data_IF_474219803326
#
_entry.id   IF_474219803326
#
_cell.length_a   1.000
_cell.length_b   1.000
_cell.length_c   1.000
_cell.angle_alpha   90.00
_cell.angle_beta   90.00
_cell.angle_gamma   90.00
#
_symmetry.space_group_name_H-M   'P 1'
#
loop_
_entity.id
_entity.type
_entity.pdbx_description
1 polymer ?
#
# COMPACT_ATOMS: atom_id res chain seq x y z
N UNK A 1 46.44 -3.47 -12.37
CA UNK A 1 46.43 -4.09 -10.73
C UNK A 1 48.24 -4.23 -10.23
N UNK A 2 48.86 -5.01 -10.86
CA UNK A 2 50.47 -5.25 -11.20
C UNK A 2 50.84 -4.32 -11.33
N UNK A 3 50.97 -3.93 -12.41
CA UNK A 3 51.35 -2.04 -12.87
C UNK A 3 51.22 -0.92 -11.77
N UNK A 4 49.81 -0.92 -10.88
CA UNK A 4 49.57 -0.08 -9.66
C UNK A 4 49.96 0.18 -8.56
N UNK A 5 51.04 -1.07 -8.60
CA UNK A 5 52.02 -1.43 -7.19
C UNK A 5 50.36 -1.47 -6.00
N UNK A 6 49.81 -1.05 -5.59
CA UNK A 6 48.93 -1.19 -4.57
C UNK A 6 47.74 -1.22 -4.65
N UNK A 7 46.61 -1.97 -3.97
CA UNK A 7 45.12 -2.60 -4.34
C UNK A 7 44.26 -3.09 -2.57
N UNK A 8 42.98 -2.77 -2.91
CA UNK A 8 42.63 -3.11 -1.95
C UNK A 8 41.37 -4.24 -2.49
N UNK A 9 41.17 -5.62 -1.15
CA UNK A 9 40.22 -6.12 -1.73
C UNK A 9 38.89 -5.84 -1.42
N UNK A 10 37.66 -6.25 -1.70
CA UNK A 10 36.67 -6.50 -0.70
C UNK A 10 35.67 -7.77 -1.28
N UNK A 11 35.63 -8.89 -0.23
CA UNK A 11 35.00 -9.71 -0.02
C UNK A 11 33.85 -10.22 0.45
N UNK A 12 33.31 -10.79 -0.79
CA UNK A 12 31.80 -11.50 0.04
C UNK A 12 31.63 -12.60 0.48
N UNK A 13 30.70 -13.52 0.64
CA UNK A 13 30.88 -14.80 1.04
C UNK A 13 29.11 -15.17 0.16
N UNK A 14 28.32 -15.80 -1.11
CA UNK A 14 27.15 -15.93 -0.68
C UNK A 14 26.97 -16.91 -1.27
N UNK A 15 25.94 -17.55 -1.20
CA UNK A 15 24.84 -19.06 -1.78
C UNK A 15 24.24 -18.28 -2.66
N UNK A 16 24.64 -19.41 -3.84
CA UNK A 16 24.19 -19.27 -5.23
C UNK A 16 22.52 -20.04 -5.00
N UNK A 17 21.99 -20.13 -6.57
CA UNK A 17 20.84 -20.74 -6.90
C UNK A 17 21.13 -22.15 -6.44
N UNK A 18 22.05 -22.91 -6.60
CA UNK A 18 22.48 -24.12 -6.67
C UNK A 18 22.26 -24.40 -5.15
N UNK A 19 22.90 -23.84 -4.53
CA UNK A 19 23.06 -23.92 -3.05
C UNK A 19 24.31 -24.22 -2.83
N UNK A 20 25.20 -23.63 -3.29
CA UNK A 20 26.81 -23.88 -3.42
C UNK A 20 27.55 -22.05 -2.91
N UNK A 21 28.37 -22.37 -1.99
CA UNK A 21 28.94 -21.64 -1.66
C UNK A 21 30.02 -20.52 -2.15
N UNK A 22 29.76 -19.65 -3.09
CA UNK A 22 30.58 -18.39 -3.70
C UNK A 22 31.24 -17.23 -3.06
N UNK A 23 32.79 -17.46 -3.29
CA UNK A 23 33.22 -16.69 -3.06
C UNK A 23 33.66 -14.90 -4.00
N UNK A 24 32.63 -14.21 -3.82
CA UNK A 24 32.85 -12.82 -5.06
C UNK A 24 34.09 -11.83 -4.40
N UNK A 25 35.37 -11.39 -5.27
CA UNK A 25 35.96 -10.95 -4.81
C UNK A 25 35.85 -9.67 -5.61
N UNK A 26 36.01 -8.38 -5.11
CA UNK A 26 36.66 -7.05 -5.90
C UNK A 26 37.65 -6.49 -5.55
N UNK A 27 38.38 -6.12 -6.47
CA UNK A 27 39.72 -4.64 -6.64
C UNK A 27 39.41 -3.73 -6.81
N UNK A 28 39.96 -3.02 -5.90
CA UNK A 28 40.14 -1.57 -6.15
C UNK A 28 41.46 -0.79 -6.32
N UNK A 29 41.87 -0.13 -6.89
CA UNK A 29 43.19 0.08 -7.32
C UNK A 29 43.44 1.47 -7.90
N UNK A 30 44.82 2.19 -7.74
CA UNK A 30 44.60 3.41 -8.53
C UNK A 30 45.80 3.70 -9.66
N UNK A 31 44.70 3.87 -10.67
CA UNK A 31 45.91 3.59 -11.92
C UNK A 31 46.28 4.92 -12.62
N UNK A 32 47.18 5.61 -13.06
CA UNK A 32 47.65 7.07 -13.14
C UNK A 32 46.99 8.20 -12.41
N UNK A 33 45.87 8.52 -12.97
CA UNK A 33 45.08 9.28 -12.55
C UNK A 33 43.91 8.92 -11.17
N UNK A 34 43.29 7.96 -11.70
CA UNK A 34 41.78 7.13 -11.83
C UNK A 34 41.48 6.01 -10.64
N UNK A 35 40.65 5.96 -9.97
CA UNK A 35 40.36 5.07 -9.03
C UNK A 35 39.45 3.71 -9.54
N UNK A 36 39.65 2.69 -9.87
CA UNK A 36 39.62 1.54 -10.72
C UNK A 36 38.94 0.67 -9.67
N UNK A 37 37.76 -0.06 -9.97
CA UNK A 37 37.10 -0.95 -9.58
C UNK A 37 36.24 -2.12 -10.16
N UNK A 38 36.90 -3.47 -9.81
CA UNK A 38 36.50 -4.49 -11.17
C UNK A 38 36.42 -5.70 -9.83
N UNK A 39 35.36 -6.63 -10.72
CA UNK A 39 35.31 -7.87 -10.35
C UNK A 39 36.37 -8.76 -10.29
N UNK A 40 37.46 -8.75 -9.39
CA UNK A 40 39.13 -9.89 -9.81
C UNK A 40 37.89 -11.19 -10.32
N UNK A 41 37.42 -11.74 -9.21
CA UNK A 41 36.93 -13.53 -9.72
C UNK A 41 35.36 -13.44 -8.81
N UNK A 42 34.53 -14.59 -9.59
CA UNK A 42 33.73 -15.30 -8.32
C UNK A 42 34.02 -16.94 -8.82
N UNK A 43 34.65 -17.20 -7.54
CA UNK A 43 34.72 -19.00 -7.41
C UNK A 43 34.23 -19.49 -6.61
N UNK A 44 33.84 -21.10 -6.20
CA UNK A 44 33.11 -21.75 -5.67
C UNK A 44 33.97 -22.01 -4.66
N UNK A 45 33.39 -22.17 -3.42
CA UNK A 45 34.32 -22.95 -2.11
C UNK A 45 34.26 -24.35 -2.23
N UNK A 46 34.74 -25.06 -2.66
CA UNK A 46 34.49 -26.71 -2.79
C UNK A 46 34.33 -27.38 -1.00
N UNK A 47 34.90 -26.86 -0.58
CA UNK A 47 34.52 -27.66 1.50
C UNK A 47 33.41 -26.43 2.00
N UNK A 48 33.90 -26.24 3.32
CA UNK A 48 33.28 -25.50 4.01
C UNK A 48 33.80 -23.92 4.04
N UNK A 49 33.06 -23.20 4.19
CA UNK A 49 32.99 -21.83 4.50
C UNK A 49 33.93 -21.18 5.25
N UNK A 50 35.40 -21.95 5.61
CA UNK A 50 36.02 -21.43 6.74
C UNK A 50 37.16 -20.05 6.09
N UNK A 51 37.40 -19.36 7.23
CA UNK A 51 38.94 -19.02 7.04
C UNK A 51 40.01 -19.11 5.88
N UNK A 52 40.36 -20.52 6.70
CA UNK A 52 41.78 -21.20 5.75
C UNK A 52 40.86 -21.27 4.55
N UNK A 53 40.11 -21.89 4.12
CA UNK A 53 39.52 -22.22 2.69
C UNK A 53 39.39 -21.07 2.02
N UNK A 54 38.74 -20.11 2.23
CA UNK A 54 38.79 -18.11 1.39
C UNK A 54 40.14 -18.16 1.35
N UNK A 55 41.03 -18.26 2.40
CA UNK A 55 42.40 -17.69 2.08
C UNK A 55 43.06 -18.55 1.15
N UNK A 56 42.79 -19.96 0.67
CA UNK A 56 43.24 -20.68 0.10
C UNK A 56 43.12 -20.45 -1.53
N UNK A 57 41.50 -20.20 -1.55
CA UNK A 57 41.20 -19.75 -2.95
C UNK A 57 42.02 -18.28 -3.33
N UNK A 58 41.95 -17.23 -2.63
CA UNK A 58 42.43 -16.16 -3.16
C UNK A 58 43.58 -16.41 -3.19
N UNK A 59 44.62 -17.15 -2.44
CA UNK A 59 46.51 -17.28 -2.48
C UNK A 59 46.54 -18.00 -3.48
N UNK A 60 45.30 -19.23 -3.74
CA UNK A 60 45.61 -20.01 -5.22
C UNK A 60 45.85 -18.93 -6.30
N UNK A 61 44.50 -18.25 -6.47
CA UNK A 61 44.39 -16.81 -7.74
C UNK A 61 45.68 -16.12 -7.85
N UNK A 62 46.01 -15.50 -6.77
CA UNK A 62 46.94 -14.79 -6.69
C UNK A 62 48.61 -15.50 -6.79
N UNK A 63 48.89 -16.66 -7.08
CA UNK A 63 50.18 -17.60 -7.67
C UNK A 63 49.89 -17.86 -8.82
N UNK A 64 48.72 -18.33 -8.99
CA UNK A 64 48.83 -18.06 -10.75
C UNK A 64 48.53 -17.31 -11.64
N UNK A 65 48.21 -15.78 -11.09
CA UNK A 65 48.30 -14.78 -11.31
C UNK A 65 49.54 -13.45 -11.45
N UNK A 66 50.32 -14.35 -10.46
CA UNK A 66 51.77 -13.69 -10.49
C UNK A 66 51.52 -12.62 -9.09
N UNK A 67 50.78 -12.18 -8.49
CA UNK A 67 50.03 -11.30 -7.33
C UNK A 67 50.72 -11.69 -6.09
N UNK A 68 51.29 -10.37 -5.64
CA UNK A 68 52.09 -10.50 -4.20
C UNK A 68 51.04 -9.67 -3.01
N UNK A 69 50.76 -10.93 -2.00
CA UNK A 69 50.12 -10.53 -1.00
C UNK A 69 50.51 -8.73 -0.83
N UNK A 70 51.89 -8.80 -0.30
CA UNK A 70 52.52 -7.58 0.11
C UNK A 70 51.87 -6.08 -0.40
N UNK A 71 51.02 -5.98 -1.76
CA UNK A 71 50.62 -4.81 -2.46
C UNK A 71 49.16 -5.03 -1.81
N UNK A 72 48.33 -6.02 -1.68
CA UNK A 72 47.26 -6.14 -0.64
C UNK A 72 47.52 -5.07 0.44
N UNK A 73 46.62 -3.53 0.34
CA UNK A 73 46.68 -3.09 1.88
C UNK A 73 45.58 -3.26 2.47
N UNK A 74 44.17 -3.15 2.01
CA UNK A 74 43.35 -3.17 2.92
C UNK A 74 42.46 -4.65 1.93
N UNK A 75 41.43 -5.29 3.32
CA UNK A 75 40.67 -5.92 2.89
C UNK A 75 39.02 -5.22 3.49
N UNK A 76 38.28 -5.42 2.90
CA UNK A 76 36.64 -5.30 3.63
C UNK A 76 36.05 -6.12 3.23
N UNK A 77 35.49 -6.61 4.10
CA UNK A 77 34.47 -7.87 4.88
C UNK A 77 33.07 -7.33 5.12
N UNK A 78 32.16 -8.38 5.17
CA UNK A 78 30.94 -8.67 6.07
C UNK A 78 31.12 -8.55 7.62
N UNK A 79 32.55 -9.14 7.69
CA UNK A 79 32.67 -9.21 9.71
C UNK A 79 32.18 -10.44 10.15
N UNK A 80 31.79 -11.56 9.09
CA UNK A 80 31.56 -12.44 9.77
C UNK A 80 32.63 -13.65 10.40
N UNK A 81 32.87 -14.33 11.26
CA UNK A 81 33.40 -15.15 12.22
C UNK A 81 34.54 -15.45 11.38
N UNK A 82 34.03 -16.75 9.91
CA UNK A 82 35.40 -16.94 9.16
C UNK A 82 36.13 -16.46 7.79
N UNK A 83 35.35 -14.66 8.12
CA UNK A 83 36.36 -13.46 7.35
C UNK A 83 37.15 -12.97 8.58
N UNK A 84 36.81 -12.22 9.50
CA UNK A 84 37.39 -11.32 10.86
C UNK A 84 38.04 -12.12 11.92
N UNK A 85 38.13 -13.25 11.92
CA UNK A 85 38.23 -13.87 12.82
C UNK A 85 39.67 -14.11 12.84
N UNK A 86 40.58 -13.52 13.76
CA UNK A 86 41.85 -13.25 14.01
C UNK A 86 43.02 -14.33 14.27
N UNK A 87 42.60 -15.46 14.71
CA UNK A 87 43.08 -16.50 14.19
C UNK A 87 42.71 -17.78 13.09
N UNK A 88 41.60 -18.38 12.88
CA UNK A 88 41.33 -19.00 12.38
C UNK A 88 40.43 -18.11 11.10
N UNK A 89 40.09 -17.02 11.13
CA UNK A 89 39.44 -16.51 10.09
C UNK A 89 40.28 -15.86 8.49
N UNK A 90 39.95 -15.72 8.11
CA UNK A 90 40.45 -15.34 6.87
C UNK A 90 41.77 -14.36 7.35
N UNK A 91 41.60 -13.10 7.88
CA UNK A 91 42.18 -12.29 8.61
C UNK A 91 43.49 -12.79 9.09
N UNK A 92 43.20 -13.46 9.71
CA UNK A 92 44.62 -14.35 10.55
C UNK A 92 45.46 -15.31 10.12
N UNK A 93 44.56 -15.49 9.41
CA UNK A 93 45.85 -15.95 7.67
C UNK A 93 46.47 -15.24 7.01
N UNK A 94 45.50 -14.13 6.45
CA UNK A 94 46.19 -13.56 5.19
C UNK A 94 47.15 -12.68 6.50
N UNK A 95 47.06 -12.19 7.93
CA UNK A 95 48.46 -11.87 8.16
C UNK A 95 49.78 -12.50 8.27
N UNK A 96 49.48 -13.84 8.15
CA UNK A 96 50.78 -14.60 8.47
C UNK A 96 51.59 -14.70 6.48
N UNK A 97 51.25 -13.76 6.08
CA UNK A 97 51.56 -13.33 4.66
C UNK A 97 51.93 -12.01 4.42
N UNK A 98 51.04 -11.56 5.40
CA UNK A 98 51.07 -9.81 4.97
C UNK A 98 50.91 -9.13 6.20
N UNK A 99 51.48 -9.00 7.41
CA UNK A 99 52.05 -8.17 8.61
C UNK A 99 51.47 -7.42 8.62
N UNK A 100 50.99 -6.39 7.70
CA UNK A 100 50.97 -4.73 7.45
C UNK A 100 49.40 -4.61 6.95
N UNK A 101 48.70 -5.61 6.53
CA UNK A 101 47.23 -5.33 6.04
C UNK A 101 46.39 -4.66 7.16
N UNK A 102 45.63 -3.91 6.33
CA UNK A 102 44.76 -3.47 7.66
C UNK A 102 43.39 -4.18 7.00
N UNK A 103 42.36 -4.17 7.77
CA UNK A 103 40.94 -5.03 7.84
C UNK A 103 39.57 -3.80 7.80
N UNK A 104 39.03 -3.52 7.02
CA UNK A 104 37.55 -2.88 7.55
C UNK A 104 36.20 -3.49 7.46
N UNK A 105 35.50 -3.43 8.04
CA UNK A 105 34.01 -3.80 8.57
C UNK A 105 32.92 -3.22 7.12
N UNK A 106 32.28 -3.91 6.40
CA UNK A 106 31.75 -3.40 5.46
C UNK A 106 31.00 -2.23 5.87
N UNK A 107 30.61 -1.27 5.85
CA UNK A 107 29.77 -0.37 6.41
C UNK A 107 27.92 -0.71 6.54
N UNK A 108 27.90 -1.41 4.86
CA UNK A 108 26.45 -1.67 4.99
C UNK A 108 26.24 -2.65 5.94
N UNK A 109 27.31 -3.44 6.20
CA UNK A 109 26.26 -4.43 6.77
C UNK A 109 26.77 -3.96 8.57
N UNK A 110 27.54 -3.10 8.94
CA UNK A 110 27.57 -2.32 10.13
C UNK A 110 25.88 -1.48 10.47
N UNK A 111 25.79 -0.78 9.20
CA UNK A 111 24.52 -0.15 9.15
C UNK A 111 23.14 -1.10 9.17
N UNK A 112 23.18 -2.38 8.57
CA UNK A 112 22.33 -3.67 8.95
C UNK A 112 22.60 -4.23 10.19
N UNK A 113 23.46 -4.26 11.16
CA UNK A 113 23.38 -4.40 12.55
C UNK A 113 23.22 -3.73 12.97
N UNK A 114 23.20 -2.37 13.09
CA UNK A 114 23.23 -1.12 14.09
C UNK A 114 21.36 -0.75 13.73
N UNK A 115 20.73 -0.82 12.74
CA UNK A 115 19.29 -1.70 12.64
C UNK A 115 18.49 -2.41 12.95
N UNK A 116 19.62 -3.75 13.62
CA UNK A 116 18.65 -4.43 14.68
C UNK A 116 18.13 -4.24 16.04
N UNK A 117 18.77 -2.88 16.25
CA UNK A 117 18.57 -3.16 17.87
C UNK A 117 17.47 -2.03 17.60
N UNK A 118 15.96 -2.61 18.07
CA UNK A 118 14.65 -2.23 18.03
C UNK A 118 14.37 -2.62 19.45
N UNK A 119 13.57 -1.58 19.59
CA UNK A 119 12.67 -2.06 21.19
C UNK A 119 11.87 -2.59 21.16
N UNK A 120 11.89 -3.78 22.08
CA UNK A 120 11.19 -4.84 22.47
C UNK A 120 9.73 -4.86 22.28
N UNK A 121 8.81 -3.77 22.38
CA UNK A 121 7.31 -3.04 22.02
C UNK A 121 7.81 -3.47 20.53
N UNK A 122 8.46 -2.50 19.40
CA UNK A 122 8.37 -2.78 17.66
C UNK A 122 8.77 -3.68 17.56
N UNK A 123 9.94 -4.18 18.28
CA UNK A 123 10.32 -5.77 18.07
C UNK A 123 9.07 -7.02 18.04
N UNK A 124 8.40 -6.89 18.84
CA UNK A 124 6.90 -7.62 18.71
C UNK A 124 6.17 -7.55 17.51
N UNK A 125 6.18 -6.19 17.07
CA UNK A 125 5.35 -5.72 16.32
C UNK A 125 6.20 -6.08 14.52
N UNK A 126 7.19 -6.19 14.26
CA UNK A 126 7.99 -6.62 13.12
C UNK A 126 7.75 -8.22 13.48
N UNK A 127 7.48 -9.03 14.58
CA UNK A 127 7.34 -10.61 14.50
C UNK A 127 6.39 -10.60 13.93
N UNK A 128 5.19 -10.04 14.41
CA UNK A 128 3.60 -10.62 14.11
C UNK A 128 3.85 -10.30 12.45
N UNK A 129 4.66 -9.14 12.10
CA UNK A 129 4.39 -9.09 10.49
C UNK A 129 4.69 -10.06 10.18
N UNK A 130 5.78 -10.48 10.58
CA UNK A 130 6.79 -11.49 9.68
C UNK A 130 5.74 -12.85 9.65
N UNK A 131 4.79 -12.77 10.52
CA UNK A 131 4.15 -14.12 11.15
C UNK A 131 2.75 -14.05 10.20
N UNK A 132 2.11 -13.13 10.26
CA UNK A 132 1.58 -12.62 9.13
C UNK A 132 1.64 -12.82 7.73
N UNK A 133 2.84 -11.85 6.91
CA UNK A 133 3.38 -12.41 5.77
C UNK A 133 4.31 -13.66 5.11
N UNK A 134 4.31 -14.62 6.64
CA UNK A 134 4.66 -15.66 6.32
C UNK A 134 3.73 -16.28 5.82
N UNK A 135 2.50 -16.55 7.24
CA UNK A 135 1.35 -16.98 6.90
C UNK A 135 0.65 -17.07 5.31
N UNK A 136 0.59 -15.85 5.23
CA UNK A 136 -0.02 -15.45 3.39
C UNK A 136 0.78 -16.15 2.36
N UNK A 137 2.16 -16.05 2.33
CA UNK A 137 2.89 -17.11 1.48
C UNK A 137 3.22 -18.35 1.73
N UNK A 138 2.61 -18.72 3.25
CA UNK A 138 2.74 -20.72 3.26
C UNK A 138 2.16 -21.25 2.42
N UNK A 139 0.87 -20.62 1.61
CA UNK A 139 0.84 -21.60 0.75
C UNK A 139 0.28 -20.93 -0.41
N UNK A 140 0.56 -21.51 -1.61
CA UNK A 140 -0.14 -20.99 -3.10
C UNK A 140 -1.55 -20.65 -3.26
N UNK A 141 -2.36 -21.12 -2.51
CA UNK A 141 -3.38 -20.83 -2.38
C UNK A 141 -4.21 -19.51 -1.79
N UNK A 142 -3.61 -19.79 -0.27
CA UNK A 142 -3.78 -18.24 0.45
C UNK A 142 -2.76 -16.81 -0.67
N UNK A 143 -1.88 -17.30 -1.45
CA UNK A 143 -1.52 -15.88 -2.01
C UNK A 143 -2.40 -15.93 -3.33
N UNK A 144 -3.42 -16.67 -3.84
CA UNK A 144 -4.19 -16.43 -4.75
C UNK A 144 -5.46 -15.67 -4.19
N UNK A 145 -6.34 -16.44 -3.18
CA UNK A 145 -7.16 -16.11 -2.70
C UNK A 145 -6.59 -14.48 -2.16
N UNK A 146 -5.93 -14.39 -1.73
CA UNK A 146 -5.24 -12.76 -1.00
C UNK A 146 -5.11 -11.72 -2.42
N UNK A 147 -4.47 -12.46 -3.18
CA UNK A 147 -4.47 -11.69 -4.72
C UNK A 147 -5.90 -11.52 -4.99
N UNK A 148 -6.73 -12.43 -5.34
CA UNK A 148 -8.03 -12.08 -5.48
C UNK A 148 -8.81 -11.10 -4.71
N UNK A 149 -8.76 -10.91 -3.28
CA UNK A 149 -9.22 -10.07 -2.82
C UNK A 149 -8.52 -8.70 -2.59
N UNK A 150 -7.38 -8.86 -3.18
CA UNK A 150 -6.64 -7.57 -3.48
C UNK A 150 -7.35 -6.86 -4.90
N UNK A 151 -7.42 -7.58 -5.65
CA UNK A 151 -7.99 -7.58 -7.01
C UNK A 151 -9.72 -7.12 -6.92
N UNK A 152 -9.85 -7.44 -6.04
CA UNK A 152 -11.44 -7.22 -5.69
C UNK A 152 -11.47 -6.15 -4.05
N UNK A 153 -10.28 -5.24 -4.33
CA UNK A 153 -10.34 -4.68 -3.23
C UNK A 153 -9.20 -3.61 -3.89
N UNK A 154 -8.58 -4.07 -5.24
CA UNK A 154 -8.21 -2.84 -5.59
C UNK A 154 -7.58 -1.96 -5.84
N UNK A 155 -6.66 -2.23 -4.48
CA UNK A 155 -5.23 -1.80 -4.31
C UNK A 155 -4.56 -2.09 -5.16
N UNK A 156 -3.40 -0.55 -4.75
CA UNK A 156 -2.60 -0.84 -6.67
C UNK A 156 -1.78 -2.10 -6.21
N UNK A 157 -1.54 -2.53 -4.80
CA UNK A 157 -0.71 -3.52 -4.74
C UNK A 157 -1.87 -5.22 -4.63
N UNK A 158 -1.49 -5.73 -5.77
CA UNK A 158 -2.22 -7.34 -5.76
C UNK A 158 -1.73 -8.40 -4.68
N UNK A 159 -0.19 -7.91 -4.06
CA UNK A 159 0.59 -9.23 -3.47
C UNK A 159 1.68 -8.57 -2.47
N UNK A 160 1.53 -9.02 -1.36
CA UNK A 160 2.91 -8.83 -0.24
C UNK A 160 4.07 -9.13 -0.63
N UNK A 161 4.94 -8.62 -0.36
CA UNK A 161 6.49 -8.79 -0.85
C UNK A 161 6.90 -10.00 -0.12
N UNK A 162 7.40 -10.85 -0.07
CA UNK A 162 8.34 -12.01 0.25
C UNK A 162 9.66 -11.43 1.33
N UNK A 163 9.15 -11.77 2.20
CA UNK A 163 10.50 -11.26 3.44
C UNK A 163 11.15 -13.09 3.60
N UNK A 164 12.31 -12.58 2.94
CA UNK A 164 13.93 -14.20 3.11
C UNK A 164 14.66 -12.79 4.74
N UNK A 165 14.73 -13.60 5.94
CA UNK A 165 15.72 -13.10 6.38
C UNK A 165 17.70 -12.62 5.93
N UNK A 166 17.91 -12.75 5.23
CA UNK A 166 18.89 -12.65 4.61
C UNK A 166 19.18 -11.70 4.12
N UNK A 167 18.32 -10.55 4.04
CA UNK A 167 18.25 -9.40 3.53
C UNK A 167 17.91 -7.95 4.35
N UNK A 168 18.28 -7.26 5.80
CA UNK A 168 17.34 -6.48 6.20
C UNK A 168 16.59 -5.50 5.88
N UNK A 169 17.22 -4.77 4.27
CA UNK A 169 16.60 -4.09 3.28
C UNK A 169 15.27 -4.37 2.91
N UNK A 170 15.18 -5.35 2.62
CA UNK A 170 13.16 -6.29 2.38
C UNK A 170 12.26 -5.50 3.48
N UNK A 171 13.30 -5.49 4.29
CA UNK A 171 11.98 -5.28 5.50
C UNK A 171 11.05 -3.97 5.08
N UNK A 172 12.41 -2.74 4.71
CA UNK A 172 11.28 -1.75 5.02
C UNK A 172 10.06 -1.61 3.55
N UNK A 173 10.26 -2.50 2.56
CA UNK A 173 9.39 -1.92 1.39
C UNK A 173 8.57 -3.35 1.64
N UNK A 174 8.81 -4.64 2.20
CA UNK A 174 7.72 -5.51 3.06
C UNK A 174 6.64 -4.53 3.99
N UNK A 175 6.71 -3.87 5.38
CA UNK A 175 6.33 -3.50 6.07
C UNK A 175 5.69 -2.23 5.47
N UNK A 176 5.49 -1.16 4.43
CA UNK A 176 5.38 -0.67 3.57
C UNK A 176 4.12 -1.56 3.00
N UNK A 177 4.43 -2.23 2.02
CA UNK A 177 3.26 -2.72 1.54
C UNK A 177 3.01 -3.53 2.34
N UNK A 178 2.88 -3.92 3.36
CA UNK A 178 1.78 -4.45 4.87
C UNK A 178 1.19 -3.40 5.20
N UNK A 179 1.52 -2.52 5.38
CA UNK A 179 0.97 -1.03 5.47
C UNK A 179 -0.13 -0.36 4.95
N UNK A 180 0.20 -0.62 3.75
CA UNK A 180 -0.59 -0.29 2.37
C UNK A 180 -1.63 -1.16 2.44
N UNK A 181 -1.65 -2.39 2.61
CA UNK A 181 -2.71 -3.59 2.67
C UNK A 181 -2.87 -3.56 3.63
N UNK A 182 -3.23 -3.56 5.01
CA UNK A 182 -3.85 -3.51 6.44
C UNK A 182 -4.78 -4.24 6.15
N UNK A 183 -5.92 -3.53 5.79
CA UNK A 183 -7.27 -3.50 5.80
C UNK A 183 -7.47 -4.88 5.17
N UNK A 184 -7.10 -5.01 3.85
CA UNK A 184 -7.63 -6.56 3.13
C UNK A 184 -6.33 -7.42 3.99
N UNK A 185 -5.28 -7.57 4.03
CA UNK A 185 -4.85 -8.36 5.63
C UNK A 185 -5.48 -8.81 6.53
N UNK A 186 -6.20 -7.66 7.17
CA UNK A 186 -6.73 -7.80 8.49
C UNK A 186 -8.41 -8.85 8.25
N UNK A 187 -8.53 -8.40 6.60
CA UNK A 187 -10.28 -8.74 6.20
C UNK A 187 -9.59 -10.10 5.94
N UNK A 188 -8.72 -10.75 5.10
CA UNK A 188 -8.31 -11.86 5.04
C UNK A 188 -7.76 -12.92 6.28
N UNK A 189 -6.99 -12.42 6.96
CA UNK A 189 -7.04 -13.14 8.55
C UNK A 189 -8.09 -13.27 9.68
N UNK A 190 -9.18 -12.59 9.35
CA UNK A 190 -10.67 -12.65 9.77
C UNK A 190 -11.45 -13.95 9.04
N UNK A 191 -11.49 -13.92 7.65
CA UNK A 191 -11.85 -14.96 6.91
C UNK A 191 -11.10 -16.22 7.55
N UNK A 192 -10.22 -16.20 7.69
CA UNK A 192 -9.12 -17.66 7.90
C UNK A 192 -8.96 -17.88 9.37
N UNK A 193 -9.40 -17.25 10.64
CA UNK A 193 -9.57 -17.06 11.83
C UNK A 193 -8.50 -17.35 12.31
N UNK A 194 -7.53 -16.36 11.65
CA UNK A 194 -6.06 -16.65 12.66
C UNK A 194 -5.80 -15.39 14.05
N UNK A 195 -5.31 -16.15 14.56
CA UNK A 195 -5.40 -15.36 15.77
C UNK A 195 -4.86 -13.74 15.90
N UNK A 196 -3.66 -13.80 15.05
CA UNK A 196 -2.88 -12.06 14.41
C UNK A 196 -3.89 -10.83 14.10
N UNK A 197 -5.53 -11.39 13.76
CA UNK A 197 -6.34 -10.58 13.25
C UNK A 197 -6.60 -9.30 14.06
N UNK A 198 -6.74 -9.77 15.33
CA UNK A 198 -7.10 -9.20 16.51
C UNK A 198 -5.55 -7.80 16.13
N UNK A 199 -4.51 -7.60 16.30
CA UNK A 199 -3.56 -6.86 16.09
C UNK A 199 -3.97 -5.79 14.77
N UNK A 200 -4.70 -6.10 14.57
CA UNK A 200 -4.99 -5.36 13.38
C UNK A 200 -6.26 -3.74 13.46
N UNK A 201 -6.84 -4.52 14.66
CA UNK A 201 -8.45 -3.64 15.59
C UNK A 201 -7.44 -2.99 16.34
N UNK A 202 -6.26 -2.99 16.64
CA UNK A 202 -5.37 -2.38 17.64
C UNK A 202 -4.62 -1.34 17.22
N UNK A 203 -5.43 0.11 17.54
CA UNK A 203 -4.87 1.43 17.13
C UNK A 203 -3.57 1.97 17.17
N UNK A 204 -3.09 1.14 18.52
CA UNK A 204 -1.83 1.51 18.85
C UNK A 204 -0.28 0.85 17.98
N UNK A 205 -0.66 -0.70 17.58
CA UNK A 205 0.06 -1.45 17.21
C UNK A 205 -0.25 -0.81 15.55
N UNK A 206 -1.08 -0.58 14.38
CA UNK A 206 -0.83 0.08 13.55
C UNK A 206 -0.47 0.97 12.99
N UNK A 207 -0.66 2.30 14.14
CA UNK A 207 0.21 2.94 14.23
C UNK A 207 2.30 3.05 14.44
N UNK A 208 2.29 1.85 15.56
CA UNK A 208 3.68 0.98 15.58
C UNK A 208 4.40 0.82 13.80
N UNK A 209 3.50 0.23 13.07
CA UNK A 209 3.59 -0.48 12.20
C UNK A 209 3.59 0.89 10.85
N UNK A 210 2.81 1.85 10.87
CA UNK A 210 3.12 2.82 10.14
C UNK A 210 5.31 3.38 10.60
N UNK A 211 5.14 3.59 11.57
CA UNK A 211 6.52 4.30 12.09
C UNK A 211 7.67 3.55 11.83
N UNK A 212 7.43 2.09 11.98
CA UNK A 212 8.32 1.13 11.47
C UNK A 212 8.42 1.30 9.60
N UNK A 213 7.62 1.26 9.03
CA UNK A 213 7.46 1.43 7.19
C UNK A 213 8.35 2.68 7.22
N UNK A 214 7.98 3.81 7.67
CA UNK A 214 8.43 5.06 8.04
C UNK A 214 9.91 5.04 8.06
N UNK A 215 10.17 4.28 9.17
CA UNK A 215 12.10 4.19 9.66
C UNK A 215 12.54 3.24 9.11
N UNK A 216 12.06 2.46 8.83
CA UNK A 216 12.49 1.47 7.72
C UNK A 216 12.22 2.07 6.28
N UNK A 217 12.26 2.95 5.77
CA UNK A 217 12.51 3.34 4.69
C UNK A 217 13.40 4.75 4.75
N UNK A 218 13.60 5.13 5.82
CA UNK A 218 14.80 5.76 5.47
C UNK A 218 16.28 5.20 5.80
N UNK A 219 16.08 4.05 6.40
CA UNK A 219 17.29 3.26 6.50
C UNK A 219 17.58 2.68 5.22
N UNK A 220 16.89 2.18 4.69
CA UNK A 220 17.14 1.49 2.96
C UNK A 220 17.25 2.56 2.38
N UNK A 221 17.17 3.95 1.96
CA UNK A 221 17.64 5.21 1.54
C UNK A 221 18.76 5.42 1.89
N UNK A 222 19.84 5.16 3.34
CA UNK A 222 20.60 5.42 3.71
C UNK A 222 21.44 4.41 3.05
N UNK A 223 21.45 2.96 3.52
CA UNK A 223 21.64 2.17 2.79
C UNK A 223 22.06 2.10 1.27
N UNK A 224 20.85 2.19 0.17
CA UNK A 224 21.65 2.27 -0.65
C UNK A 224 22.41 3.31 -1.57
N UNK A 225 21.88 4.73 -0.64
CA UNK A 225 23.13 5.34 -0.69
C UNK A 225 24.57 5.33 -0.75
N UNK A 226 24.72 4.82 -0.07
CA UNK A 226 26.28 3.60 1.11
C UNK A 226 26.29 2.88 -0.11
N UNK A 227 26.09 2.18 -1.14
CA UNK A 227 26.30 1.06 -2.59
C UNK A 227 26.05 2.58 -3.90
N UNK A 228 27.10 1.90 -4.56
CA UNK A 228 27.25 2.29 -6.25
C UNK A 228 28.73 2.79 -6.67
N UNK A 229 28.62 3.11 -8.03
CA UNK A 229 30.33 3.54 -8.35
C UNK A 229 30.76 4.77 -7.90
N UNK A 230 31.80 4.68 -7.66
CA UNK A 230 32.13 5.86 -7.07
C UNK A 230 32.45 6.73 -5.28
N UNK A 231 31.63 5.72 -4.46
CA UNK A 231 31.39 5.35 -2.89
C UNK A 231 32.64 4.95 -2.87
N UNK A 232 33.18 5.82 -1.66
CA UNK A 232 34.57 6.18 -0.60
C UNK A 232 34.39 6.29 0.14
N UNK A 233 35.36 5.83 1.45
CA UNK A 233 35.12 5.79 2.72
C UNK A 233 34.69 7.58 3.28
N UNK A 234 35.18 8.42 2.97
CA UNK A 234 35.04 9.78 3.62
C UNK A 234 33.64 10.09 3.16
N UNK A 235 33.07 10.02 1.77
CA UNK A 235 31.37 10.07 1.41
C UNK A 235 30.64 9.33 1.94
N UNK A 236 31.11 7.78 2.40
CA UNK A 236 30.11 6.85 3.13
C UNK A 236 30.01 7.57 4.81
N UNK A 237 31.06 7.89 5.15
CA UNK A 237 30.73 8.61 6.65
C UNK A 237 30.10 9.84 6.85
N UNK A 238 30.49 10.47 5.84
CA UNK A 238 29.13 12.10 5.88
C UNK A 238 28.31 11.98 5.58
N UNK A 239 27.80 10.67 4.49
CA UNK A 239 26.45 10.44 4.53
C UNK A 239 26.12 9.44 6.04
N UNK A 240 26.65 8.57 6.68
CA UNK A 240 26.39 8.24 7.76
C UNK A 240 26.20 9.23 9.22
N UNK A 241 27.33 10.42 8.92
CA UNK A 241 27.11 11.09 10.30
C UNK A 241 25.56 12.21 10.02
N UNK A 242 25.25 12.12 8.24
CA UNK A 242 23.99 13.23 8.44
C UNK A 242 23.29 12.57 8.53
N UNK A 243 22.86 11.40 8.18
CA UNK A 243 21.75 10.48 8.95
C UNK A 243 21.69 10.62 10.38
N UNK A 244 23.03 10.37 10.91
CA UNK A 244 22.41 10.53 12.39
C UNK A 244 22.34 11.96 13.23
N UNK A 245 23.03 12.98 12.29
CA UNK A 245 22.03 14.37 12.41
C UNK A 245 20.75 14.31 12.50
N UNK A 246 20.31 13.72 11.44
CA UNK A 246 18.96 13.29 10.92
C UNK A 246 17.49 12.93 11.99
N UNK A 247 18.40 11.80 13.05
CA UNK A 247 18.03 11.07 13.46
C UNK A 247 17.92 11.92 14.92
N UNK A 248 18.48 12.78 15.21
CA UNK A 248 18.64 13.74 16.58
C UNK A 248 17.72 14.90 16.05
N UNK A 249 17.51 15.69 15.05
CA UNK A 249 16.70 16.59 14.61
C UNK A 249 14.93 15.88 15.00
N UNK A 250 15.05 14.71 14.27
CA UNK A 250 13.58 13.91 14.24
C UNK A 250 13.16 13.29 15.65
N UNK A 251 14.11 12.99 16.46
CA UNK A 251 14.29 12.76 17.97
C UNK A 251 13.39 14.13 18.41
N UNK A 252 13.83 15.18 18.59
CA UNK A 252 13.76 16.70 19.16
C UNK A 252 11.94 16.86 18.40
N UNK A 253 12.05 16.60 16.71
CA UNK A 253 10.53 17.25 16.82
C UNK A 253 9.58 15.90 17.10
N UNK A 254 9.98 14.81 17.79
CA UNK A 254 8.99 13.62 17.97
C UNK A 254 8.73 14.50 19.85
N UNK A 255 9.65 15.27 19.93
CA UNK A 255 9.35 15.69 22.16
C UNK A 255 8.56 16.98 21.29
N UNK A 256 8.32 17.99 20.61
CA UNK A 256 7.47 18.64 20.09
C UNK A 256 6.11 17.97 19.59
N UNK A 257 5.91 16.75 19.64
CA UNK A 257 4.99 16.47 19.18
C UNK A 257 4.84 16.51 17.38
N UNK A 258 5.72 17.04 16.67
CA UNK A 258 5.92 16.59 15.40
C UNK A 258 6.58 15.50 14.50
N UNK A 259 5.24 14.51 14.41
CA UNK A 259 6.10 13.66 13.24
C UNK A 259 6.00 13.80 12.09
N UNK A 260 5.96 15.34 11.55
CA UNK A 260 5.79 14.91 9.81
C UNK A 260 6.68 14.21 9.23
N UNK A 261 8.00 14.09 9.70
CA UNK A 261 9.45 12.98 9.64
C UNK A 261 9.14 11.84 9.48
N UNK A 262 7.39 11.39 9.72
CA UNK A 262 7.48 10.26 9.60
C UNK A 262 5.48 10.06 8.64
N UNK A 263 5.68 10.10 7.67
CA UNK A 263 4.78 10.57 6.63
C UNK A 263 3.51 9.24 6.80
N UNK A 264 3.77 8.21 7.24
CA UNK A 264 2.90 6.93 7.23
C UNK A 264 1.92 7.57 8.61
N UNK A 265 2.58 7.36 9.89
CA UNK A 265 2.33 8.00 11.03
C UNK A 265 1.58 9.14 10.98
N UNK A 266 2.39 10.39 10.61
CA UNK A 266 1.34 11.44 10.86
C UNK A 266 0.08 11.26 9.49
N UNK A 267 0.07 10.61 8.61
CA UNK A 267 -1.31 10.35 8.33
C UNK A 267 -2.09 9.71 8.79
N UNK A 268 -1.84 8.32 10.20
CA UNK A 268 -2.11 7.92 11.00
C UNK A 268 -2.94 8.42 11.90
N UNK A 269 -1.98 9.21 12.36
CA UNK A 269 -2.27 10.28 13.79
C UNK A 269 -3.70 11.25 13.29
N UNK A 270 -3.41 11.74 11.92
CA UNK A 270 -3.87 12.96 11.50
C UNK A 270 -5.79 12.15 11.32
N UNK A 271 -5.60 11.01 10.58
CA UNK A 271 -7.23 10.56 10.56
C UNK A 271 -7.61 10.15 11.56
N UNK A 272 -7.07 9.88 12.62
CA UNK A 272 -7.65 9.70 14.13
C UNK A 272 -7.90 10.67 14.57
N UNK A 273 -7.31 11.64 14.75
CA UNK A 273 -8.01 12.65 15.44
C UNK A 273 -8.60 14.05 14.79
N UNK A 274 -8.97 13.66 13.34
CA UNK A 274 -10.06 14.09 12.63
C UNK A 274 -10.97 13.51 12.96
N UNK A 275 -11.09 11.89 13.04
CA UNK A 275 -12.11 11.11 13.98
C UNK A 275 -13.07 11.39 14.71
N UNK A 276 -11.82 11.24 15.72
CA UNK A 276 -12.22 11.77 17.34
C UNK A 276 -13.05 13.40 17.25
N UNK A 277 -12.21 14.18 16.14
CA UNK A 277 -13.42 15.58 16.39
C UNK A 277 -14.07 15.62 16.12
N UNK A 278 -14.63 14.15 14.64
CA UNK A 278 -15.88 14.57 14.17
C UNK A 278 -16.60 13.40 14.74
N UNK A 279 -15.95 12.92 15.64
CA UNK A 279 -17.79 12.08 16.71
C UNK A 279 -17.34 12.97 17.68
N UNK A 280 -16.58 13.69 18.56
CA UNK A 280 -16.96 14.18 19.59
C UNK A 280 -17.69 15.83 19.22
N UNK A 281 -17.69 16.43 17.70
CA UNK A 281 -18.69 17.01 17.17
C UNK A 281 -19.95 16.30 17.28
N UNK A 282 -20.42 15.20 16.98
CA UNK A 282 -21.08 14.80 16.43
C UNK A 282 -21.97 14.69 17.92
N UNK A 283 -21.34 13.82 19.25
CA UNK A 283 -22.03 14.22 20.47
C UNK A 283 -22.53 15.40 20.29
N UNK A 284 -21.71 16.46 20.76
CA UNK A 284 -21.72 17.94 20.83
C UNK A 284 -22.75 18.27 20.00
N UNK A 285 -23.00 18.38 19.07
CA UNK A 285 -24.32 18.33 18.12
C UNK A 285 -25.36 17.75 18.65
N UNK A 286 -25.54 16.69 19.50
CA UNK A 286 -27.39 15.99 19.44
C UNK A 286 -27.16 14.81 18.83
N UNK A 287 -26.13 14.15 18.02
CA UNK A 287 -25.95 12.91 17.48
C UNK A 287 -24.80 11.78 18.07
N UNK A 288 -24.58 11.29 19.26
CA UNK A 288 -24.27 10.09 19.82
C UNK A 288 -24.45 9.04 19.07
N UNK A 289 -25.71 8.47 18.79
CA UNK A 289 -26.14 7.45 17.56
C UNK A 289 -24.66 7.21 16.44
N UNK A 290 -24.26 8.62 15.67
CA UNK A 290 -23.64 8.36 14.63
C UNK A 290 -22.00 8.41 14.93
N UNK A 291 -21.55 9.06 16.29
CA UNK A 291 -20.44 8.76 17.11
C UNK A 291 -20.28 7.41 17.09
N UNK A 292 -21.41 6.91 17.58
CA UNK A 292 -21.53 5.31 18.55
C UNK A 292 -21.26 4.41 17.11
N UNK A 293 -22.03 4.74 15.97
CA UNK A 293 -22.58 4.13 14.48
C UNK A 293 -20.82 3.74 14.29
N UNK A 294 -19.87 4.65 13.91
CA UNK A 294 -18.70 5.00 13.47
C UNK A 294 -17.10 4.54 14.52
N UNK A 295 -17.68 4.26 15.91
CA UNK A 295 -16.73 3.28 16.57
C UNK A 295 -17.21 1.98 16.59
N UNK A 296 -18.50 1.81 16.44
CA UNK A 296 -18.74 0.26 16.16
C UNK A 296 -18.29 -0.10 15.15
N UNK A 297 -17.91 0.67 13.94
CA UNK A 297 -17.44 0.13 12.68
C UNK A 297 -18.61 -0.11 11.70
N UNK A 298 -19.50 0.35 12.08
CA UNK A 298 -20.70 0.07 11.61
C UNK A 298 -21.07 1.10 9.78
N UNK A 299 -20.25 1.15 9.43
CA UNK A 299 -20.23 2.10 7.71
C UNK A 299 -20.56 1.16 6.71
N UNK A 300 -21.40 1.59 5.77
CA UNK A 300 -22.08 3.47 5.61
C UNK A 300 -22.88 3.19 6.59
N UNK A 301 -23.12 4.72 7.46
CA UNK A 301 -24.16 5.37 7.83
C UNK A 301 -25.77 5.95 7.20
N UNK A 302 -26.81 5.11 6.68
CA UNK A 302 -28.15 5.45 6.46
C UNK A 302 -28.10 6.96 6.47
N UNK A 303 -28.45 8.06 5.67
CA UNK A 303 -28.34 9.08 5.75
C UNK A 303 -29.53 9.63 6.16
N UNK A 304 -30.64 9.33 5.20
CA UNK A 304 -32.59 9.06 4.99
C UNK A 304 -32.88 9.66 7.07
N UNK A 305 -32.73 8.88 7.78
CA UNK A 305 -33.34 8.84 9.21
C UNK A 305 -32.42 10.16 9.70
N UNK A 306 -31.00 10.19 9.55
CA UNK A 306 -30.67 11.48 10.09
C UNK A 306 -31.58 12.91 9.81
N UNK A 307 -31.70 13.07 8.58
CA UNK A 307 -32.37 14.20 8.24
C UNK A 307 -33.86 14.29 8.59
N UNK A 308 -34.31 12.93 8.86
CA UNK A 308 -35.89 12.94 9.39
C UNK A 308 -35.74 13.34 10.43
N UNK A 309 -34.77 12.72 11.21
CA UNK A 309 -34.97 12.77 12.47
C UNK A 309 -34.51 13.72 13.54
N UNK A 310 -33.85 15.06 12.47
CA UNK A 310 -32.95 16.36 13.18
C UNK A 310 -33.11 17.00 11.97
N UNK A 311 -34.23 17.81 11.83
CA UNK A 311 -34.54 19.02 10.81
C UNK A 311 -34.93 20.25 10.87
N UNK A 312 -33.85 20.42 12.72
CA UNK A 312 -33.46 21.70 12.59
C UNK A 312 -31.94 22.21 12.29
N UNK A 313 -31.58 21.09 11.83
CA UNK A 313 -30.09 21.87 11.50
C UNK A 313 -29.80 22.36 10.15
N UNK A 314 -29.64 23.48 10.28
CA UNK A 314 -29.15 24.37 9.04
C UNK A 314 -28.36 23.83 8.27
N UNK A 315 -28.37 23.62 7.03
CA UNK A 315 -27.49 23.29 5.55
C UNK A 315 -26.32 23.83 5.75
N UNK A 316 -26.04 24.63 6.11
CA UNK A 316 -24.63 25.24 6.09
C UNK A 316 -23.69 24.74 7.47
N UNK A 317 -24.40 23.71 8.52
CA UNK A 317 -24.09 23.42 9.48
C UNK A 317 -23.30 22.13 9.21
N UNK A 318 -24.15 21.52 8.50
CA UNK A 318 -24.31 19.93 8.09
C UNK A 318 -23.10 19.88 6.91
N UNK A 319 -23.24 20.78 6.12
CA UNK A 319 -22.19 21.11 4.82
C UNK A 319 -20.80 20.52 4.68
N UNK A 320 -20.04 21.31 6.39
CA UNK A 320 -18.59 21.16 6.56
C UNK A 320 -18.38 19.31 6.60
N UNK A 321 -19.70 18.90 7.19
CA UNK A 321 -19.53 17.17 7.82
C UNK A 321 -19.12 16.71 6.76
N UNK A 322 -20.40 17.22 5.52
CA UNK A 322 -20.56 16.71 3.96
C UNK A 322 -19.26 16.91 3.14
N UNK A 323 -18.96 18.27 3.39
CA UNK A 323 -17.74 18.80 2.17
C UNK A 323 -16.04 17.52 2.55
N UNK A 324 -15.92 16.68 3.61
CA UNK A 324 -15.05 15.82 3.87
C UNK A 324 -15.88 14.61 3.47
N UNK A 325 -16.68 14.17 3.23
CA UNK A 325 -17.51 12.84 3.01
C UNK A 325 -18.66 13.06 1.53
N UNK A 326 -18.76 13.13 0.38
CA UNK A 326 -19.14 13.67 -0.78
C UNK A 326 -21.17 13.76 -0.44
N UNK A 327 -22.03 14.23 -0.45
CA UNK A 327 -23.10 13.88 -0.35
C UNK A 327 -23.64 14.01 -2.20
N UNK A 328 -24.97 13.37 -2.68
CA UNK A 328 -25.78 13.59 -3.07
C UNK A 328 -25.26 11.92 -4.25
N UNK A 329 -25.44 10.79 -3.10
CA UNK A 329 -26.00 9.45 -3.54
C UNK A 329 -27.33 9.42 -3.23
N UNK A 330 -28.17 8.66 -4.41
CA UNK A 330 -29.51 8.63 -4.48
C UNK A 330 -29.76 7.05 -3.35
N UNK A 331 -30.63 7.45 -2.39
CA UNK A 331 -30.55 6.23 -1.61
C UNK A 331 -30.57 4.93 -2.40
N UNK A 332 -30.44 4.66 -3.24
CA UNK A 332 -30.70 3.22 -3.89
C UNK A 332 -29.38 2.79 -4.72
N UNK A 333 -28.11 3.71 -4.80
CA UNK A 333 -26.87 3.66 -5.71
C UNK A 333 -25.79 3.70 -4.82
N UNK A 334 -25.29 2.51 -3.82
CA UNK A 334 -24.07 2.57 -3.63
C UNK A 334 -22.99 2.80 -4.22
N UNK A 335 -23.37 2.13 -5.61
CA UNK A 335 -22.08 2.12 -6.62
C UNK A 335 -21.59 3.76 -7.08
N UNK A 336 -22.22 4.68 -6.72
CA UNK A 336 -22.07 6.18 -7.33
C UNK A 336 -21.42 6.55 -6.55
N UNK A 337 -20.38 7.45 -6.70
CA UNK A 337 -19.58 7.93 -5.59
C UNK A 337 -19.42 9.70 -6.03
N UNK A 338 -19.93 9.89 -6.83
CA UNK A 338 -19.93 11.62 -6.89
C UNK A 338 -20.93 11.92 -7.56
N UNK A 339 -21.99 12.71 -7.84
CA UNK A 339 -22.93 13.18 -8.64
C UNK A 339 -22.71 14.89 -8.60
N UNK A 340 -23.00 15.06 -9.87
CA UNK A 340 -22.90 16.75 -10.46
C UNK A 340 -23.90 17.32 -11.42
N UNK A 341 -24.73 18.22 -11.17
CA UNK A 341 -26.02 18.94 -12.38
C UNK A 341 -25.12 19.66 -12.85
N UNK A 342 -25.20 19.25 -14.14
CA UNK A 342 -23.48 20.07 -15.47
C UNK A 342 -24.51 21.19 -15.55
N UNK A 343 -25.94 21.06 -15.75
CA UNK A 343 -26.86 22.16 -16.59
C UNK A 343 -28.53 21.66 -16.66
N UNK A 344 -29.63 22.43 -16.03
CA UNK A 344 -30.91 22.08 -16.73
C UNK A 344 -30.68 22.57 -18.27
N UNK A 345 -31.98 21.73 -19.24
CA UNK A 345 -32.41 22.73 -20.13
C UNK A 345 -33.54 23.25 -20.26
N UNK A 346 -33.87 23.89 -21.06
CA UNK A 346 -34.83 25.08 -21.36
C UNK A 346 -36.63 24.22 -21.44
N UNK A 347 -36.98 23.55 -20.82
CA UNK A 347 -37.96 22.42 -20.21
C UNK A 347 -37.92 21.90 -18.96
N UNK A 348 -38.24 21.72 -18.14
CA UNK A 348 -38.51 21.00 -16.62
C UNK A 348 -38.14 19.47 -16.29
N UNK A 349 -37.94 19.25 -17.69
CA UNK A 349 -37.91 17.38 -17.88
C UNK A 349 -36.30 16.69 -18.34
N UNK A 350 -35.23 17.84 -18.65
CA UNK A 350 -34.26 17.65 -19.26
C UNK A 350 -32.70 17.97 -18.06
N UNK A 351 -32.06 16.97 -17.52
CA UNK A 351 -31.07 17.58 -16.94
C UNK A 351 -29.44 16.71 -17.21
N UNK A 352 -28.40 17.17 -17.59
CA UNK A 352 -26.75 16.81 -17.79
C UNK A 352 -26.27 16.50 -16.27
N UNK A 353 -26.11 15.08 -16.10
CA UNK A 353 -25.88 15.02 -14.69
C UNK A 353 -24.14 13.65 -15.02
N UNK A 354 -23.25 14.11 -14.15
CA UNK A 354 -21.97 13.67 -14.17
C UNK A 354 -22.29 12.60 -12.89
N UNK A 355 -21.32 11.56 -13.14
CA UNK A 355 -21.24 10.61 -11.74
C UNK A 355 -19.84 9.99 -11.76
N UNK A 356 -19.69 9.38 -10.89
CA UNK A 356 -18.54 8.38 -10.72
C UNK A 356 -18.59 6.85 -10.05
N UNK A 357 -18.56 5.94 -10.43
CA UNK A 357 -18.87 4.70 -10.15
C UNK A 357 -17.67 4.22 -9.66
N UNK A 358 -17.58 3.92 -8.06
CA UNK A 358 -16.75 2.74 -7.52
C UNK A 358 -17.17 1.60 -7.56
N UNK A 359 -16.82 1.04 -8.23
CA UNK A 359 -16.74 -0.98 -7.92
C UNK A 359 -15.89 -0.74 -6.79
N UNK A 360 -16.25 -0.94 -5.93
CA UNK A 360 -15.03 -1.23 -4.94
C UNK A 360 -14.10 -2.84 -5.77
N UNK A 361 -13.24 -2.89 -5.79
CA UNK A 361 -12.36 -1.49 -6.00
C UNK A 361 -11.77 -1.27 -6.95
N UNK A 362 -12.15 -1.54 -8.31
CA UNK A 362 -11.38 -0.92 -9.45
C UNK A 362 -11.20 0.61 -9.90
N UNK A 363 -10.32 1.10 -10.41
CA UNK A 363 -10.48 2.63 -10.93
C UNK A 363 -11.62 3.19 -10.36
N UNK A 364 -12.09 4.63 -10.29
CA UNK A 364 -13.38 5.71 -10.19
C UNK A 364 -13.73 5.46 -11.74
N UNK A 365 -14.79 4.84 -12.01
CA UNK A 365 -15.42 5.01 -13.41
C UNK A 365 -15.85 6.08 -13.71
N UNK A 366 -15.59 7.42 -14.47
CA UNK A 366 -16.34 8.71 -14.50
C UNK A 366 -17.53 8.74 -15.57
N UNK A 367 -18.62 9.15 -15.31
CA UNK A 367 -19.75 9.05 -16.45
C UNK A 367 -20.16 10.32 -16.63
N UNK A 368 -21.24 11.09 -17.81
CA UNK A 368 -21.50 12.28 -17.85
C UNK A 368 -22.79 11.38 -19.10
N UNK A 369 -23.74 11.84 -18.52
CA UNK A 369 -25.52 11.52 -19.36
C UNK A 369 -26.35 12.30 -18.93
N UNK A 370 -27.11 12.82 -20.18
CA UNK A 370 -28.24 12.95 -20.31
C UNK A 370 -29.59 12.34 -19.54
N UNK A 371 -29.94 12.90 -18.57
CA UNK A 371 -31.30 12.20 -18.14
C UNK A 371 -32.19 13.04 -19.24
N UNK A 372 -33.76 12.45 -19.00
CA UNK A 372 -35.01 12.83 -19.49
C UNK A 372 -35.92 12.00 -19.03
N UNK A 373 -36.79 12.50 -18.44
CA UNK A 373 -38.10 12.00 -18.10
C UNK A 373 -39.61 12.17 -18.74
N UNK A 374 -40.38 10.92 -18.23
CA UNK A 374 -41.99 11.31 -18.73
C UNK A 374 -42.96 10.53 -17.41
N UNK A 375 -43.71 11.16 -17.32
CA UNK A 375 -44.58 10.79 -16.30
C UNK A 375 -46.58 10.73 -16.75
N UNK A 376 -46.45 11.61 -18.50
CA UNK A 376 -47.74 11.28 -18.76
C UNK A 376 -47.43 9.58 -19.88
N UNK A 377 -47.20 8.60 -19.63
CA UNK A 377 -47.30 7.96 -20.35
C UNK A 377 -48.82 6.87 -20.57
N UNK A 378 -48.79 6.69 -21.32
CA UNK A 378 -50.58 5.56 -21.24
C UNK A 378 -50.81 4.57 -20.59
N UNK A 379 -51.35 4.55 -19.54
CA UNK A 379 -51.88 3.72 -18.56
C UNK A 379 -51.29 4.11 -17.47
N UNK A 380 -50.77 5.36 -17.26
CA UNK A 380 -49.54 5.61 -15.58
C UNK A 380 -48.76 5.53 -15.63
N UNK A 381 -48.42 5.11 -16.61
CA UNK A 381 -46.91 4.85 -16.34
C UNK A 381 -45.64 6.22 -16.43
N UNK A 382 -44.65 5.39 -16.21
CA UNK A 382 -43.59 6.60 -16.09
C UNK A 382 -42.17 5.70 -16.95
N UNK A 383 -41.42 6.83 -17.34
CA UNK A 383 -40.18 6.53 -18.09
C UNK A 383 -38.92 7.17 -17.41
N UNK A 384 -38.05 7.16 -17.28
CA UNK A 384 -36.68 7.89 -17.67
C UNK A 384 -35.51 7.34 -18.31
N UNK A 385 -35.07 7.80 -19.12
CA UNK A 385 -34.07 7.44 -20.12
C UNK A 385 -32.75 8.17 -20.10
N UNK A 386 -31.17 7.52 -20.10
CA UNK A 386 -30.35 7.74 -19.89
C UNK A 386 -29.13 7.47 -20.59
N UNK A 387 -28.42 8.52 -21.38
CA UNK A 387 -26.98 8.34 -22.38
C UNK A 387 -26.31 8.79 -21.95
N UNK A 388 -24.99 8.70 -22.02
CA UNK A 388 -23.94 9.43 -22.21
C UNK A 388 -24.28 10.70 -23.27
N UNK A 389 -23.96 11.75 -22.66
CA UNK A 389 -23.28 12.28 -23.64
C UNK A 389 -22.05 13.07 -23.34
N UNK A 390 -21.63 14.32 -24.76
CA UNK A 390 -20.24 15.08 -24.78
C UNK A 390 -20.93 15.95 -24.15
N UNK A 391 -20.20 17.06 -23.50
CA UNK A 391 -20.63 18.21 -23.07
C UNK A 391 -18.52 18.88 -22.92
N UNK A 392 -18.66 20.30 -23.43
CA UNK A 392 -17.15 21.01 -23.99
C UNK A 392 -16.83 21.72 -22.67
N UNK A 393 -18.03 20.87 -21.66
CA UNK A 393 -17.24 22.53 -19.73
C UNK A 393 -16.30 21.05 -19.20
N UNK A 394 -16.56 19.98 -19.74
CA UNK A 394 -15.87 18.99 -18.72
C UNK A 394 -14.85 18.28 -20.13
N UNK A 395 -13.61 18.84 -19.86
CA UNK A 395 -12.48 17.51 -21.08
C UNK A 395 -12.21 16.55 -20.08
N UNK A 396 -11.42 15.60 -20.88
CA UNK A 396 -11.22 14.23 -21.12
C UNK A 396 -10.20 14.52 -19.32
N UNK A 397 -10.41 13.95 -18.30
CA UNK A 397 -9.38 13.07 -17.48
C UNK A 397 -8.22 14.10 -16.74
N UNK A 398 -8.34 15.38 -15.92
CA UNK A 398 -7.99 15.97 -15.54
C UNK A 398 -8.50 16.92 -14.67
N UNK A 399 -9.80 17.39 -14.51
CA UNK A 399 -10.57 18.30 -13.70
C UNK A 399 -11.03 18.19 -12.30
N UNK A 400 -11.29 16.58 -12.11
CA UNK A 400 -11.41 16.01 -11.33
C UNK A 400 -10.13 15.24 -10.09
N UNK A 401 -9.76 15.80 -9.29
CA UNK A 401 -8.44 15.45 -8.37
C UNK A 401 -7.92 13.48 -8.56
N UNK A 402 -9.05 12.91 -9.11
CA UNK A 402 -8.64 11.57 -9.62
C UNK A 402 -7.72 10.97 -10.71
N UNK A 403 -6.23 11.65 -9.98
CA UNK A 403 -5.25 10.79 -11.23
C UNK A 403 -5.36 8.69 -11.42
N UNK A 404 -5.68 8.81 -12.85
CA UNK A 404 -6.59 7.57 -12.79
C UNK A 404 -7.77 6.53 -13.43
N UNK A 405 -8.85 7.98 -13.31
CA UNK A 405 -10.11 7.23 -12.97
C UNK A 405 -10.83 7.31 -15.00
N UNK A 406 -11.36 5.92 -15.18
CA UNK A 406 -11.61 5.21 -16.62
C UNK A 406 -12.84 6.02 -17.11
N UNK A 407 -12.95 6.46 -18.37
CA UNK A 407 -14.70 6.68 -18.58
C UNK A 407 -15.49 5.67 -18.92
N UNK A 408 -16.55 5.32 -18.07
CA UNK A 408 -17.51 4.17 -18.49
C UNK A 408 -18.58 4.76 -19.71
N UNK A 409 -19.05 4.22 -20.70
CA UNK A 409 -20.12 4.74 -21.66
C UNK A 409 -21.72 3.95 -21.13
N UNK A 410 -22.27 4.65 -21.06
CA UNK A 410 -24.08 4.42 -20.89
C UNK A 410 -24.50 4.62 -22.46
N UNK A 411 -24.50 3.32 -23.20
CA UNK A 411 -25.37 3.18 -24.04
C UNK A 411 -26.77 3.54 -24.35
N UNK A 412 -27.30 3.11 -23.33
CA UNK A 412 -28.95 2.99 -23.07
C UNK A 412 -28.78 2.67 -21.45
N UNK A 413 -30.25 3.32 -21.03
CA UNK A 413 -30.31 3.04 -19.76
C UNK A 413 -31.69 3.62 -19.08
N UNK A 414 -32.70 2.41 -19.28
CA UNK A 414 -34.10 3.45 -19.46
C UNK A 414 -34.95 2.39 -17.71
N UNK A 415 -35.17 2.70 -17.18
CA UNK A 415 -36.01 2.80 -16.26
C UNK A 415 -37.76 2.77 -16.55
N UNK A 416 -38.72 1.81 -16.83
CA UNK A 416 -40.29 2.06 -17.13
C UNK A 416 -40.70 1.80 -15.80
N UNK A 417 -41.67 2.19 -15.26
CA UNK A 417 -41.97 1.90 -14.10
C UNK A 417 -43.86 1.78 -14.52
N UNK A 418 -44.68 0.99 -14.07
CA UNK A 418 -45.81 0.63 -14.64
C UNK A 418 -46.74 0.06 -13.22
N UNK A 419 -48.10 0.91 -13.00
CA UNK A 419 -49.20 0.43 -12.48
C UNK A 419 -48.89 -0.78 -12.08
N UNK A 420 -49.14 -1.79 -11.28
CA UNK A 420 -49.72 -3.15 -11.17
C UNK A 420 -50.64 -3.65 -9.87
N UNK A 421 -50.79 -2.55 -9.88
CA UNK A 421 -52.53 -2.87 -8.85
C UNK A 421 -51.89 -2.39 -7.34
N UNK A 422 -52.88 -2.06 -6.60
CA UNK A 422 -52.53 -2.12 -5.00
C UNK A 422 -51.90 -1.33 -4.57
N UNK A 423 -51.15 -0.38 -5.61
CA UNK A 423 -50.33 0.72 -5.09
C UNK A 423 -49.20 0.95 -5.17
N UNK A 424 -48.74 -0.76 -6.15
CA UNK A 424 -47.85 -1.25 -6.12
C UNK A 424 -46.98 -0.66 -7.68
N UNK A 425 -45.90 -0.65 -7.95
CA UNK A 425 -45.50 -0.04 -9.51
C UNK A 425 -44.22 -1.54 -9.85
N UNK A 426 -44.40 -2.42 -11.20
CA UNK A 426 -43.58 -2.45 -11.43
C UNK A 426 -42.53 -1.85 -12.41
N UNK A 427 -41.40 -2.57 -11.39
CA UNK A 427 -39.90 -1.82 -12.08
C UNK A 427 -39.63 -2.38 -13.34
N UNK A 428 -39.10 -2.32 -14.50
CA UNK A 428 -38.20 -2.84 -15.73
C UNK A 428 -37.00 -1.96 -15.71
N UNK A 429 -35.56 -2.52 -15.61
CA UNK A 429 -34.65 -1.71 -15.95
C UNK A 429 -34.13 -2.41 -17.14
N UNK A 430 -33.94 -1.90 -18.73
CA UNK A 430 -33.07 -2.24 -19.60
C UNK A 430 -32.28 -1.34 -19.83
N UNK A 431 -30.88 -1.29 -19.20
CA UNK A 431 -29.40 -0.92 -19.76
C UNK A 431 -28.76 -1.96 -20.55
N UNK A 432 -27.99 -1.01 -21.30
CA UNK A 432 -26.11 -1.50 -22.05
C UNK A 432 -25.44 -0.38 -21.80
N UNK A 433 -24.42 -0.49 -21.07
CA UNK A 433 -23.17 0.00 -20.57
C UNK A 433 -21.98 -0.32 -20.86
N UNK A 434 -20.87 -0.02 -20.99
CA UNK A 434 -19.66 -0.11 -21.40
C UNK A 434 -18.98 0.46 -20.07
N UNK A 435 -18.38 -0.52 -19.54
CA UNK A 435 -17.55 -0.12 -18.22
C UNK A 435 -16.13 0.63 -18.53
N UNK A 436 -15.84 0.18 -19.88
CA UNK A 436 -14.10 -0.23 -20.23
C UNK A 436 -13.08 -0.52 -18.91
N UNK A 437 -12.07 -1.88 -19.75
CA UNK A 437 -11.37 -2.46 -19.12
C UNK A 437 -11.72 -3.53 -18.14
N UNK A 438 -13.01 -4.30 -18.33
CA UNK A 438 -13.94 -5.18 -18.05
C UNK A 438 -13.67 -6.50 -19.34
N UNK A 439 -13.42 -7.74 -18.62
CA UNK A 439 -13.44 -8.60 -20.01
C UNK A 439 -15.01 -9.08 -19.99
N UNK A 440 -15.17 -9.68 -21.42
CA UNK A 440 -16.11 -10.17 -22.00
C UNK A 440 -17.14 -11.15 -20.96
N UNK A 441 -16.34 -12.22 -20.32
CA UNK A 441 -16.43 -13.18 -19.07
C UNK A 441 -17.11 -12.43 -18.08
N UNK A 442 -16.58 -11.12 -17.60
CA UNK A 442 -17.08 -10.67 -16.23
C UNK A 442 -18.36 -10.21 -16.33
N UNK A 443 -19.19 -9.29 -17.76
CA UNK A 443 -20.09 -8.84 -17.91
C UNK A 443 -21.43 -9.95 -18.02
N UNK A 444 -20.85 -11.37 -18.67
CA UNK A 444 -21.95 -12.40 -18.90
C UNK A 444 -22.33 -12.96 -17.25
N UNK A 445 -20.70 -12.74 -16.31
CA UNK A 445 -21.15 -13.38 -15.04
C UNK A 445 -22.07 -12.49 -14.26
N UNK A 446 -21.42 -11.23 -14.36
CA UNK A 446 -21.45 -10.42 -13.10
C UNK A 446 -22.43 -8.91 -13.09
N UNK A 447 -22.76 -8.81 -14.59
CA UNK A 447 -23.25 -7.25 -14.56
C UNK A 447 -24.30 -7.43 -14.70
N UNK A 448 -24.96 -8.97 -14.91
CA UNK A 448 -26.49 -8.82 -15.01
C UNK A 448 -26.66 -8.94 -13.44
N UNK A 449 -26.50 -9.91 -12.41
CA UNK A 449 -26.25 -9.62 -10.67
C UNK A 449 -26.30 -8.25 -10.56
N UNK A 450 -25.48 -7.25 -11.08
CA UNK A 450 -25.27 -5.69 -10.60
C UNK A 450 -27.04 -5.05 -11.18
N UNK A 451 -27.36 -5.19 -12.25
CA UNK A 451 -28.70 -4.80 -12.34
C UNK A 451 -30.02 -5.29 -11.51
N UNK A 452 -29.45 -6.70 -11.44
CA UNK A 452 -30.83 -7.05 -10.70
C UNK A 452 -30.61 -6.76 -8.93
N UNK A 453 -29.36 -6.86 -8.51
CA UNK A 453 -29.08 -6.22 -7.51
C UNK A 453 -29.39 -4.63 -7.25
N UNK A 454 -29.62 -3.84 -8.37
CA UNK A 454 -29.87 -2.41 -8.07
C UNK A 454 -31.46 -2.11 -8.29
N UNK A 455 -32.22 -3.36 -9.17
CA UNK A 455 -33.52 -3.17 -8.58
C UNK A 455 -34.08 -3.75 -7.54
N UNK A 456 -33.41 -4.83 -7.27
CA UNK A 456 -33.32 -4.91 -5.37
C UNK A 456 -33.81 -3.74 -4.51
N UNK A 457 -32.47 -2.98 -4.78
CA UNK A 457 -32.33 -2.26 -3.85
C UNK A 457 -33.04 -0.95 -4.15
N UNK A 458 -33.77 -0.81 -5.50
CA UNK A 458 -34.67 0.30 -5.53
C UNK A 458 -36.10 -0.37 -4.91
N UNK A 459 -36.47 -1.47 -4.71
CA UNK A 459 -37.74 -2.19 -4.46
C UNK A 459 -37.43 -2.24 -3.01
N UNK A 460 -36.38 -2.18 -1.80
CA UNK A 460 -36.25 -2.44 -1.03
C UNK A 460 -36.34 -0.93 -0.07
N UNK A 461 -36.16 0.07 -1.09
CA UNK A 461 -35.62 1.50 -0.68
C UNK A 461 -36.98 1.66 -0.21
N UNK A 462 -38.13 0.96 -0.42
CA UNK A 462 -39.58 1.78 -0.11
C UNK A 462 -39.91 0.84 0.67
N UNK A 463 -40.31 0.71 2.44
CA UNK A 463 -40.65 0.40 3.60
C UNK A 463 -41.72 -0.09 3.50
N UNK A 464 -42.25 -1.62 4.12
CA UNK A 464 -43.82 -1.33 4.32
C UNK A 464 -44.18 -0.74 5.22
N UNK A 465 -45.48 -0.48 4.99
CA UNK A 465 -46.33 -0.01 6.67
C UNK A 465 -46.73 -1.08 6.99
N UNK A 466 -46.02 -1.29 8.45
CA UNK A 466 -47.20 -1.89 9.70
C UNK A 466 -47.80 -1.46 10.25
N UNK A 467 -49.38 -1.56 9.99
CA UNK A 467 -49.68 -1.12 10.31
C UNK A 467 -50.32 -1.90 12.06
N UNK A 468 -48.97 -1.20 13.29
CA UNK A 468 -49.61 -1.77 14.53
C UNK A 468 -50.74 -0.27 15.16
N UNK A 469 -51.97 -0.39 14.95
CA UNK A 469 -52.56 0.47 15.76
C UNK A 469 -54.14 -0.52 15.78
N UNK A 470 -54.74 0.33 16.91
CA UNK A 470 -55.79 -0.99 17.43
C UNK A 470 -57.06 -1.15 16.84
N UNK A 471 -57.42 -2.20 16.74
CA UNK A 471 -58.89 -2.28 16.18
C UNK A 471 -60.25 -1.61 16.13
N UNK A 472 -60.55 -0.45 15.59
CA UNK A 472 -61.66 -0.17 15.90
C UNK A 472 -62.67 -0.35 14.09
N UNK A 473 -63.40 -1.22 14.94
CA UNK A 473 -64.21 -1.60 14.04
C UNK A 473 -65.57 -0.32 14.41
N UNK A 474 -65.40 0.64 12.92
CA UNK A 474 -66.66 1.12 12.57
C UNK A 474 -66.69 1.05 11.11
#
# INVERSE_FOLDING_TARGET
MRRAGHFALQLDEMTDVSGEAQLLAFVRYKDESDINEHVLFCKALPGKTTGEEIFQVIDSFFKEHDIEWTYCTHICTDGAAAMSGGVKGLLGQVKKVNTEIKWLHCIIHREALASKRVSPELSAVLDDAVKVINFIHSRPLNRRLFQTLCQESGTEHEQLLLHTDVRWLSRGKTLLRLYELHNEVYVFLKEHQHSLAVVFEDAEWVARLAYLADVFSKLNELNLSLQGKESHILNMYDKVKGFTKKLELWLRKCDEMDVSCFPLLQTHLTTKIEAKEACDWLRAAGFPQYAQLFEDSQFPIDIRPVKRDHDFLDKDLVEPLCRRNPPDTEPWTPTHHTERKAKSGASERLSAVSWSLICIPHRPHVNMSGRSWRTDLPRGACSLLSLSIEHHSCPAVGAVGAVGAVRAIVLESNYLLEPCGSGKSRLTHICRVDLRGRTPEWYNKAFGHLCAAEAARIRNSFSPIITDGPETKI
#
